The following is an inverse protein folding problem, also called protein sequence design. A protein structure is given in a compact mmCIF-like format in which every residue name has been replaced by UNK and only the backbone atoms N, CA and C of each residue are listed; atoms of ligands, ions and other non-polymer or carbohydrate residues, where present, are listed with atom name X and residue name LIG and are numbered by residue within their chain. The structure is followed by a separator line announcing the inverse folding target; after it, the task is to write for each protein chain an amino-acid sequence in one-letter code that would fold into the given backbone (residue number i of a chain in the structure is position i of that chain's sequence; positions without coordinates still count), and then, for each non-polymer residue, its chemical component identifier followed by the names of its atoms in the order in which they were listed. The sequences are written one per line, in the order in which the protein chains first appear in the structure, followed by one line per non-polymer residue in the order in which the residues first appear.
data_IF_247082282323
#
_entry.id   IF_247082282323
#
_cell.length_a   1.000
_cell.length_b   1.000
_cell.length_c   1.000
_cell.angle_alpha   90.00
_cell.angle_beta   90.00
_cell.angle_gamma   90.00
#
_symmetry.space_group_name_H-M   'P 1'
#
loop_
_entity.id
_entity.type
_entity.pdbx_description
1 polymer ?
#
# COMPACT_ATOMS: atom_id res chain seq x y z
N UNK A 1 -11.78 17.02 -7.78
CA UNK A 1 -12.17 15.56 -8.18
C UNK A 1 -10.78 14.42 -8.59
N UNK A 2 -10.33 13.73 -7.80
CA UNK A 2 -8.58 12.87 -7.66
C UNK A 2 -9.44 11.71 -8.47
N UNK A 3 -9.51 11.53 -9.15
CA UNK A 3 -9.85 10.44 -10.39
C UNK A 3 -8.82 9.29 -10.90
N UNK A 4 -7.46 9.51 -10.81
CA UNK A 4 -6.60 8.77 -10.63
C UNK A 4 -5.11 9.24 -10.22
N UNK A 5 -4.81 8.87 -9.25
CA UNK A 5 -3.33 8.76 -8.47
C UNK A 5 -2.67 7.41 -9.41
N UNK A 6 -1.39 7.05 -9.16
CA UNK A 6 -0.80 6.25 -9.74
C UNK A 6 0.11 5.58 -8.52
N UNK A 7 -0.06 4.22 -8.51
CA UNK A 7 0.52 3.79 -7.13
C UNK A 7 2.29 3.77 -7.40
N UNK A 8 2.89 4.17 -7.13
CA UNK A 8 4.21 4.37 -6.97
C UNK A 8 5.21 3.69 -6.20
N UNK A 9 4.57 4.39 -4.92
CA UNK A 9 5.32 3.64 -3.41
C UNK A 9 5.56 1.99 -3.45
N UNK A 10 6.85 1.93 -2.98
CA UNK A 10 7.34 0.19 -2.30
C UNK A 10 6.86 0.88 -1.14
N UNK A 11 6.56 -0.43 -0.53
CA UNK A 11 6.77 -0.76 1.13
C UNK A 11 6.86 -1.91 1.47
N UNK A 12 7.67 -2.84 2.28
CA UNK A 12 7.87 -3.59 3.16
C UNK A 12 7.31 -3.87 4.00
N UNK A 13 6.56 -4.70 4.75
CA UNK A 13 6.07 -5.26 5.71
C UNK A 13 6.61 -6.46 6.06
N UNK A 14 7.60 -7.14 6.92
CA UNK A 14 8.36 -8.43 7.10
C UNK A 14 7.82 -8.36 8.67
N UNK A 15 7.21 -9.38 9.10
CA UNK A 15 6.32 -9.87 10.52
C UNK A 15 5.06 -10.33 10.63
N UNK A 16 4.50 -11.14 11.35
CA UNK A 16 2.94 -11.40 11.55
C UNK A 16 2.13 -10.39 12.46
N UNK A 17 2.74 -9.92 13.98
CA UNK A 17 2.55 -8.97 14.27
C UNK A 17 3.04 -7.44 14.35
N UNK A 18 2.07 -6.81 14.43
CA UNK A 18 2.04 -5.43 13.94
C UNK A 18 3.20 -4.38 14.53
N UNK A 19 3.22 -4.89 15.81
CA UNK A 19 3.98 -4.22 16.80
C UNK A 19 5.46 -4.24 16.39
N UNK A 20 6.00 -5.47 16.33
CA UNK A 20 7.12 -6.01 15.87
C UNK A 20 7.74 -6.06 14.53
N UNK A 21 6.50 -6.01 13.35
CA UNK A 21 7.04 -5.88 12.02
C UNK A 21 8.01 -4.93 11.90
N UNK A 22 9.02 -5.38 11.05
CA UNK A 22 10.03 -4.56 10.63
C UNK A 22 9.25 -3.77 9.12
N UNK A 23 8.55 -2.37 9.13
CA UNK A 23 8.57 -1.43 7.98
C UNK A 23 10.00 -1.08 7.44
N UNK A 24 10.33 -1.11 6.24
CA UNK A 24 10.75 -0.66 5.22
C UNK A 24 10.03 -0.21 3.84
N UNK A 25 10.71 1.26 3.54
CA UNK A 25 10.48 2.03 2.21
C UNK A 25 11.44 2.40 1.91
N UNK A 26 11.10 2.29 0.32
CA UNK A 26 12.69 2.77 -0.62
C UNK A 26 12.06 2.98 -2.12
N UNK A 27 12.88 3.12 -3.00
CA UNK A 27 12.65 3.08 -4.21
C UNK A 27 12.95 1.96 -5.14
N UNK A 28 13.67 0.96 -4.40
CA UNK A 28 13.33 -0.52 -5.54
C UNK A 28 12.14 -1.07 -5.11
N UNK A 29 12.03 -1.71 -6.83
CA UNK A 29 10.98 -2.61 -6.33
C UNK A 29 11.46 -4.66 -6.67
N UNK A 30 10.68 -5.71 -6.47
CA UNK A 30 11.48 -6.49 -6.48
C UNK A 30 11.75 -7.22 -7.61
N UNK A 31 12.13 -6.85 -8.60
CA UNK A 31 12.79 -6.93 -10.04
C UNK A 31 14.60 -7.02 -10.35
N UNK A 32 15.02 -8.22 -10.77
CA UNK A 32 16.25 -8.35 -10.69
C UNK A 32 16.67 -7.15 -11.34
N UNK A 33 16.30 -6.35 -12.14
CA UNK A 33 17.29 -5.27 -12.36
C UNK A 33 17.30 -4.04 -11.52
N UNK A 34 16.34 -4.13 -10.21
CA UNK A 34 16.84 -2.92 -9.30
C UNK A 34 17.27 -2.99 -8.55
N UNK A 35 17.42 -4.68 -8.04
CA UNK A 35 18.20 -5.37 -7.30
C UNK A 35 19.41 -5.20 -7.39
N UNK A 36 20.11 -5.61 -8.37
CA UNK A 36 21.45 -6.04 -9.50
C UNK A 36 21.99 -4.83 -9.90
N UNK A 37 21.09 -3.83 -11.08
CA UNK A 37 21.96 -3.54 -11.95
C UNK A 37 21.60 -1.56 -11.44
N UNK A 38 20.64 -1.74 -10.49
CA UNK A 38 20.39 0.15 -10.04
C UNK A 38 21.11 0.59 -8.59
N UNK A 39 20.90 1.54 -8.36
CA UNK A 39 21.99 1.80 -6.89
C UNK A 39 20.44 2.42 -6.79
N UNK A 40 19.79 1.61 -5.61
CA UNK A 40 18.43 1.66 -4.80
C UNK A 40 18.73 1.80 -3.18
N UNK A 41 17.96 2.77 -2.40
CA UNK A 41 17.53 2.81 -1.32
C UNK A 41 16.41 2.00 -0.68
N UNK A 42 16.77 1.82 0.69
CA UNK A 42 15.37 1.63 1.14
C UNK A 42 15.77 1.69 2.73
N UNK A 43 15.01 2.51 3.44
CA UNK A 43 15.31 2.39 4.87
C UNK A 43 13.93 2.21 5.64
N UNK A 44 14.54 1.49 7.45
CA UNK A 44 13.55 0.69 7.70
C UNK A 44 12.97 2.33 8.77
N UNK A 45 11.99 2.05 8.85
CA UNK A 45 10.71 3.36 9.77
C UNK A 45 10.52 2.85 10.65
N UNK A 46 11.44 3.73 11.80
CA UNK A 46 11.62 3.55 13.10
C UNK A 46 10.54 4.14 14.00
N UNK A 47 10.06 5.67 13.58
CA UNK A 47 8.90 5.90 13.92
C UNK A 47 7.31 5.63 14.56
N UNK A 48 6.97 5.45 15.35
CA UNK A 48 6.09 4.60 15.89
C UNK A 48 4.76 5.00 15.19
N UNK A 49 4.42 6.49 15.16
CA UNK A 49 3.23 6.97 14.46
C UNK A 49 3.05 6.97 12.57
N UNK A 50 4.48 7.00 12.30
CA UNK A 50 4.89 7.29 10.62
C UNK A 50 4.75 5.31 10.56
N UNK A 51 4.67 4.46 11.12
CA UNK A 51 4.48 2.74 11.06
C UNK A 51 3.39 2.52 11.31
N UNK A 52 2.70 3.43 12.39
CA UNK A 52 0.84 3.31 12.17
C UNK A 52 0.49 3.73 11.26
N UNK A 53 1.05 4.90 10.47
CA UNK A 53 0.34 5.31 9.31
C UNK A 53 0.49 4.77 8.15
N UNK A 54 1.33 3.76 8.21
CA UNK A 54 2.02 3.18 7.23
C UNK A 54 1.10 2.00 6.65
N UNK A 55 0.75 1.07 8.29
CA UNK A 55 -0.47 -0.06 8.26
C UNK A 55 -1.69 0.22 8.21
N UNK A 56 -2.15 1.39 8.86
CA UNK A 56 -3.26 2.18 8.29
C UNK A 56 -3.66 2.66 6.94
N UNK A 57 -2.73 2.38 5.63
CA UNK A 57 -2.40 2.83 4.45
C UNK A 57 -2.83 1.66 4.23
N UNK A 58 -2.03 0.70 4.10
CA UNK A 58 -1.87 -1.28 3.64
C UNK A 58 -3.18 -1.43 3.84
N UNK A 59 -3.74 -1.23 5.36
CA UNK A 59 -5.26 -2.01 5.96
C UNK A 59 -5.94 -1.01 5.05
N UNK A 60 -5.87 0.03 4.19
CA UNK A 60 -7.59 1.03 3.31
C UNK A 60 -7.16 0.19 2.42
N UNK A 61 -6.19 -0.02 1.55
CA UNK A 61 -5.66 -0.42 0.03
C UNK A 61 -6.29 -1.67 0.19
N UNK A 62 -6.04 -2.55 1.18
CA UNK A 62 -6.54 -4.05 1.32
C UNK A 62 -8.10 -3.97 1.22
N UNK A 63 -8.61 -3.10 1.98
CA UNK A 63 -10.11 -3.09 2.25
C UNK A 63 -10.65 -2.47 0.59
N UNK A 64 -9.94 -1.80 -0.63
CA UNK A 64 -10.16 -1.65 -1.57
C UNK A 64 -11.39 -2.48 -1.97
N UNK A 65 -12.49 -2.37 -2.65
CA UNK A 65 -13.58 -2.88 -3.15
C UNK A 65 -13.98 -2.85 -4.73
N UNK A 66 -13.36 -1.18 -5.22
CA UNK A 66 -13.58 -0.80 -6.21
C UNK A 66 -12.63 -0.67 -7.46
N UNK A 67 -11.69 -0.64 -7.42
CA UNK A 67 -10.70 -0.71 -8.17
C UNK A 67 -8.96 -1.72 -7.81
N UNK A 68 -9.14 -2.60 -6.66
CA UNK A 68 -8.67 -3.22 -6.02
C UNK A 68 -8.82 -4.63 -7.33
N UNK A 69 -7.70 -5.63 -7.44
CA UNK A 69 -8.44 -6.91 -8.62
C UNK A 69 -7.39 -7.88 -7.89
N UNK A 70 -7.77 -9.03 -8.07
CA UNK A 70 -7.00 -10.23 -7.78
C UNK A 70 -6.75 -10.75 -9.08
N UNK A 71 -4.59 -11.62 -8.58
CA UNK A 71 -4.49 -12.08 -9.85
C UNK A 71 -4.83 -14.04 -9.47
N UNK A 72 -5.71 -14.34 -10.42
CA UNK A 72 -5.21 -15.93 -10.06
C UNK A 72 -4.37 -16.69 -10.85
N UNK A 73 -3.95 -17.92 -10.56
CA UNK A 73 -2.81 -18.58 -10.93
C UNK A 73 -2.43 -18.91 -12.68
N UNK A 74 -3.85 -18.23 -12.99
CA UNK A 74 -3.73 -17.80 -14.61
C UNK A 74 -3.17 -16.41 -15.13
N UNK A 75 -3.06 -15.70 -14.26
CA UNK A 75 -2.56 -14.30 -14.46
C UNK A 75 -3.98 -13.62 -14.91
N UNK A 76 -5.05 -13.86 -14.97
CA UNK A 76 -6.08 -13.49 -14.85
C UNK A 76 -6.66 -12.30 -13.71
N UNK A 77 -7.00 -11.23 -14.32
CA UNK A 77 -7.27 -10.21 -13.41
C UNK A 77 -8.69 -10.16 -12.90
N UNK A 78 -9.08 -10.49 -11.55
CA UNK A 78 -10.55 -10.49 -11.54
C UNK A 78 -10.39 -9.90 -10.67
N UNK A 79 -11.71 -8.65 -11.20
CA UNK A 79 -12.16 -7.19 -10.80
C UNK A 79 -13.41 -7.34 -9.87
N UNK A 80 -13.31 -6.83 -8.93
CA UNK A 80 -14.26 -6.83 -7.15
C UNK A 80 -15.48 -6.40 -7.96
N UNK A 81 -16.58 -7.17 -7.77
CA UNK A 81 -17.85 -6.91 -8.10
C UNK A 81 -18.40 -6.33 -7.10
N UNK A 82 -18.02 -5.35 -5.97
CA UNK A 82 -18.90 -4.34 -4.97
C UNK A 82 -19.93 -4.93 -4.60
N UNK A 83 -20.38 -5.72 -3.60
CA UNK A 83 -21.15 -5.65 -3.11
C UNK A 83 -21.48 -4.96 -1.49
N UNK A 84 -21.97 -4.19 -1.49
CA UNK A 84 -22.88 -3.11 -0.35
C UNK A 84 -21.71 -1.60 -0.73
N UNK A 85 -21.02 -0.94 0.54
CA UNK A 85 -20.59 0.16 0.34
C UNK A 85 -19.26 0.34 -0.30
N UNK A 86 -18.96 0.91 -1.38
CA UNK A 86 -17.92 1.22 -2.27
C UNK A 86 -16.99 2.02 -1.39
N UNK A 87 -15.88 1.39 -1.30
CA UNK A 87 -14.26 1.75 -0.88
C UNK A 87 -13.31 1.86 -1.84
N UNK A 88 -12.93 2.99 -1.93
CA UNK A 88 -11.39 3.38 -3.00
C UNK A 88 -10.69 4.10 -1.99
N UNK A 89 -9.80 2.89 -2.54
CA UNK A 89 -8.43 3.59 -1.08
C UNK A 89 -7.73 4.75 -1.44
N UNK A 90 -7.54 5.17 -2.76
CA UNK A 90 -7.23 6.86 -2.71
C UNK A 90 -7.95 7.68 -2.15
N UNK A 91 -9.13 7.87 -2.26
CA UNK A 91 -10.49 8.44 -1.08
C UNK A 91 -10.37 8.34 0.27
N UNK A 92 -10.41 7.46 0.84
CA UNK A 92 -9.86 6.79 1.51
C UNK A 92 -8.91 7.28 2.44
N UNK A 93 -7.63 7.29 1.84
CA UNK A 93 -6.38 7.47 2.31
C UNK A 93 -6.43 9.00 2.63
N UNK A 94 -7.24 9.73 1.32
CA UNK A 94 -7.29 11.00 1.50
C UNK A 94 -8.45 11.71 2.73
N UNK A 95 -9.29 11.52 2.88
CA UNK A 95 -10.17 11.23 3.78
C UNK A 95 -9.55 11.10 5.28
N UNK A 96 -8.45 10.23 5.38
CA UNK A 96 -8.25 9.78 6.57
C UNK A 96 -7.00 10.74 7.13
N UNK A 97 -6.28 11.49 6.14
CA UNK A 97 -5.03 12.56 6.01
C UNK A 97 -6.06 13.36 6.33
N UNK A 98 -6.79 14.19 5.92
CA UNK A 98 -7.57 15.41 6.32
C UNK A 98 -8.11 15.60 7.40
N UNK A 99 -8.56 14.04 8.15
CA UNK A 99 -8.93 13.75 9.73
C UNK A 99 -7.96 14.38 10.72
N UNK A 100 -6.89 13.60 9.92
CA UNK A 100 -5.21 13.82 11.28
C UNK A 100 -4.70 14.85 11.38
N UNK A 101 -5.25 15.51 10.15
CA UNK A 101 -4.56 17.21 10.02
C UNK A 101 -5.33 18.67 10.34
N UNK A 102 -6.83 17.64 10.78
CA UNK A 102 -7.77 18.60 11.61
C UNK A 102 -7.98 18.61 13.27
#
# INVERSE_FOLDING_TARGET
MISFLASSSRIFIFGSDDATAVIAMGSSDLMTRNLQRRIEVCANIKDTACRKQLLDYFALQWNDNTKSGSLNANNELLRPTPAGEKINAQSAIYNYLNTANA
#
